data_IF_871365219103
#
_entry.id   IF_871365219103
#
_cell.length_a   1.000
_cell.length_b   1.000
_cell.length_c   1.000
_cell.angle_alpha   90.00
_cell.angle_beta   90.00
_cell.angle_gamma   90.00
#
_symmetry.space_group_name_H-M   'P 1'
#
loop_
_entity.id
_entity.type
_entity.pdbx_description
1 polymer ?
#
# COMPACT_ATOMS: atom_id res chain seq x y z
N UNK A 1 23.69 -14.16 -14.84
CA UNK A 1 23.06 -13.95 -13.85
C UNK A 1 22.90 -12.18 -14.10
N UNK A 2 22.12 -11.67 -15.40
CA UNK A 2 22.50 -10.65 -15.97
C UNK A 2 21.51 -9.70 -16.50
N UNK A 3 20.21 -10.32 -15.76
CA UNK A 3 19.20 -9.10 -15.72
C UNK A 3 18.82 -8.18 -14.61
N UNK A 4 19.86 -8.56 -13.60
CA UNK A 4 19.97 -7.15 -12.33
C UNK A 4 20.89 -6.47 -12.88
N UNK A 5 21.98 -6.93 -13.62
CA UNK A 5 22.76 -5.72 -13.53
C UNK A 5 22.30 -4.50 -15.14
N UNK A 6 22.09 -5.30 -15.85
CA UNK A 6 21.40 -4.03 -16.91
C UNK A 6 20.27 -3.56 -16.30
N UNK A 7 19.37 -3.31 -15.22
CA UNK A 7 18.95 -3.04 -14.34
C UNK A 7 19.23 -1.71 -13.51
N UNK A 8 20.26 -1.84 -13.30
CA UNK A 8 21.35 -1.20 -12.54
C UNK A 8 22.16 0.04 -13.28
N UNK A 9 22.67 -0.77 -14.25
CA UNK A 9 23.36 0.09 -15.22
C UNK A 9 23.11 1.20 -16.13
N UNK A 10 21.78 0.80 -16.49
CA UNK A 10 20.62 1.59 -17.33
C UNK A 10 20.92 3.50 -17.06
N UNK A 11 20.77 4.27 -17.70
CA UNK A 11 20.89 5.34 -17.07
C UNK A 11 19.14 5.79 -17.38
N UNK A 12 18.93 6.33 -16.50
CA UNK A 12 16.99 6.60 -16.68
C UNK A 12 17.22 7.85 -17.84
N UNK A 13 17.13 6.98 -18.92
CA UNK A 13 17.01 8.16 -20.46
C UNK A 13 14.87 9.03 -20.01
N UNK A 14 15.15 9.82 -19.58
CA UNK A 14 14.06 10.85 -19.67
C UNK A 14 13.93 10.94 -21.13
N UNK A 15 13.22 10.36 -21.76
CA UNK A 15 12.65 10.64 -23.11
C UNK A 15 12.76 12.00 -23.19
N UNK A 16 12.23 12.31 -24.61
CA UNK A 16 11.99 13.85 -25.11
C UNK A 16 11.15 14.45 -24.17
N UNK A 17 11.44 15.45 -23.13
CA UNK A 17 9.78 16.58 -22.89
C UNK A 17 9.93 17.08 -24.20
N UNK A 18 8.56 16.86 -24.65
CA UNK A 18 7.92 17.66 -25.77
C UNK A 18 7.98 18.97 -25.90
N UNK A 19 8.22 19.55 -26.88
CA UNK A 19 8.65 20.88 -27.17
C UNK A 19 6.97 21.43 -27.56
N UNK A 20 6.34 22.44 -26.70
CA UNK A 20 5.30 22.98 -26.55
C UNK A 20 4.60 23.41 -27.86
N UNK A 21 3.70 22.87 -27.88
CA UNK A 21 3.07 23.54 -29.66
C UNK A 21 1.69 22.71 -29.16
N UNK A 22 0.45 23.89 -29.29
CA UNK A 22 -0.84 23.27 -29.16
C UNK A 22 -1.52 22.23 -29.65
N UNK A 23 -1.23 21.24 -29.41
CA UNK A 23 -2.18 20.04 -29.97
C UNK A 23 -1.45 18.91 -28.85
N UNK A 24 -3.00 18.50 -28.51
CA UNK A 24 -3.76 17.20 -27.99
C UNK A 24 -2.46 16.61 -27.30
N UNK A 25 -1.91 16.98 -25.86
CA UNK A 25 -0.69 16.09 -25.71
C UNK A 25 -1.50 14.64 -25.11
N UNK A 26 -0.21 14.00 -25.24
CA UNK A 26 -0.59 12.46 -25.25
C UNK A 26 0.28 11.94 -24.04
N UNK A 27 0.07 11.27 -22.85
CA UNK A 27 0.51 10.88 -21.66
C UNK A 27 1.19 9.30 -21.92
N UNK A 28 2.55 8.87 -22.01
CA UNK A 28 2.80 7.52 -21.72
C UNK A 28 2.32 6.56 -20.07
N UNK A 29 1.98 5.84 -20.35
CA UNK A 29 1.06 4.87 -19.19
C UNK A 29 1.58 3.48 -19.50
N UNK A 30 2.18 3.19 -18.54
CA UNK A 30 2.85 1.48 -18.46
C UNK A 30 1.46 0.86 -17.70
N UNK A 31 0.54 0.19 -18.65
CA UNK A 31 -0.77 -0.84 -18.09
C UNK A 31 -0.62 -2.21 -18.32
N UNK A 32 -0.20 -3.13 -17.20
CA UNK A 32 -0.39 -4.53 -17.00
C UNK A 32 1.07 -4.59 -17.96
N UNK A 33 1.95 -4.40 -17.97
CA UNK A 33 3.25 -4.06 -18.51
C UNK A 33 3.20 -3.90 -20.61
N UNK A 34 2.11 -3.13 -20.73
CA UNK A 34 2.03 -2.53 -22.08
C UNK A 34 2.22 -1.29 -21.91
N UNK A 35 2.63 -0.80 -22.85
CA UNK A 35 2.77 1.14 -23.08
C UNK A 35 1.86 1.25 -23.97
N UNK A 36 1.06 2.17 -23.25
CA UNK A 36 -0.50 2.77 -23.99
C UNK A 36 -0.35 4.25 -23.87
N UNK A 37 -0.55 4.81 -25.14
CA UNK A 37 -0.64 6.69 -25.32
C UNK A 37 -1.96 7.12 -24.58
N UNK A 38 -2.34 7.89 -23.29
CA UNK A 38 -3.68 8.46 -23.29
C UNK A 38 -3.86 9.78 -23.06
N UNK A 39 -4.50 10.70 -23.91
CA UNK A 39 -5.03 11.62 -23.65
C UNK A 39 -4.85 12.74 -22.24
N UNK A 40 -3.87 13.67 -22.60
CA UNK A 40 -3.70 14.41 -20.64
C UNK A 40 -4.66 14.70 -20.42
N UNK A 41 -5.90 15.16 -20.90
CA UNK A 41 -7.18 15.73 -20.57
C UNK A 41 -7.85 14.70 -20.04
N UNK A 42 -8.09 13.64 -20.48
CA UNK A 42 -8.78 12.10 -19.70
C UNK A 42 -8.07 12.31 -18.46
N UNK A 43 -6.52 12.14 -18.08
CA UNK A 43 -5.81 11.67 -17.25
C UNK A 43 -6.14 12.87 -16.01
N UNK A 44 -6.02 14.00 -16.17
CA UNK A 44 -5.66 15.18 -15.33
C UNK A 44 -7.29 15.62 -14.81
N UNK A 45 -8.60 15.65 -15.46
CA UNK A 45 -9.91 15.60 -14.84
C UNK A 45 -10.89 14.76 -14.93
N UNK A 46 -11.24 14.90 -13.58
CA UNK A 46 -11.92 13.38 -13.60
C UNK A 46 -13.28 13.68 -13.68
N UNK A 47 -13.96 14.76 -14.10
CA UNK A 47 -14.93 14.67 -14.82
C UNK A 47 -14.93 14.14 -16.51
N UNK A 48 -14.06 14.47 -17.11
CA UNK A 48 -13.87 13.59 -18.55
C UNK A 48 -13.70 12.54 -17.96
N UNK A 49 -13.02 11.86 -17.32
CA UNK A 49 -12.51 10.27 -16.77
C UNK A 49 -13.93 9.78 -16.49
N UNK A 50 -14.80 10.60 -15.64
CA UNK A 50 -16.10 9.58 -15.20
C UNK A 50 -17.01 10.13 -16.10
N UNK A 51 -17.37 10.73 -17.33
CA UNK A 51 -17.92 10.86 -18.22
C UNK A 51 -17.77 9.66 -19.61
N UNK A 52 -16.87 9.28 -19.53
CA UNK A 52 -15.89 8.44 -20.59
C UNK A 52 -16.11 6.63 -19.97
N UNK A 53 -15.99 6.87 -18.57
CA UNK A 53 -15.90 5.61 -17.97
C UNK A 53 -17.23 5.44 -16.68
N UNK A 54 -18.08 5.42 -17.44
CA UNK A 54 -19.43 5.13 -17.25
C UNK A 54 -20.54 4.47 -17.44
N UNK A 55 -21.26 4.30 -16.63
CA UNK A 55 -22.71 2.84 -16.96
C UNK A 55 -22.97 3.25 -18.07
N UNK A 56 -23.36 4.46 -18.54
CA UNK A 56 -23.93 4.61 -19.99
C UNK A 56 -22.92 4.47 -20.98
N UNK A 57 -21.56 4.64 -20.94
CA UNK A 57 -20.89 3.88 -22.15
C UNK A 57 -20.44 2.55 -21.86
N UNK A 58 -20.65 1.99 -20.61
CA UNK A 58 -20.90 0.25 -20.46
C UNK A 58 -22.10 -0.39 -20.89
N UNK A 59 -23.09 0.68 -20.99
CA UNK A 59 -24.64 0.15 -21.64
C UNK A 59 -24.66 0.39 -23.13
N UNK A 60 -24.62 1.65 -23.21
CA UNK A 60 -24.83 1.97 -24.68
C UNK A 60 -23.75 2.00 -25.61
N UNK A 61 -22.64 1.97 -25.51
CA UNK A 61 -21.12 2.20 -26.41
C UNK A 61 -20.79 0.86 -26.63
N UNK A 62 -20.64 -0.09 -25.83
CA UNK A 62 -19.89 -1.32 -26.03
C UNK A 62 -20.61 -2.07 -26.66
N UNK A 63 -20.23 -3.64 -27.49
CA UNK A 63 -20.73 -4.39 -27.71
C UNK A 63 -20.76 -5.32 -27.24
N UNK A 64 -21.68 -6.14 -27.49
CA UNK A 64 -21.75 -7.79 -25.98
C UNK A 64 -20.59 -8.63 -26.19
N UNK A 65 -20.06 -8.64 -27.77
CA UNK A 65 -18.39 -9.18 -27.16
C UNK A 65 -16.90 -8.01 -26.54
N UNK A 66 -17.33 -6.99 -26.54
CA UNK A 66 -16.57 -5.96 -25.67
C UNK A 66 -16.59 -6.78 -24.21
N UNK A 67 -17.95 -6.40 -23.92
CA UNK A 67 -18.50 -6.40 -22.54
C UNK A 67 -18.27 -7.80 -21.88
N UNK A 68 -18.32 -9.06 -22.99
CA UNK A 68 -18.14 -10.44 -22.78
C UNK A 68 -17.13 -10.37 -22.02
N UNK A 69 -15.87 -10.06 -22.89
CA UNK A 69 -14.10 -9.74 -23.28
C UNK A 69 -14.12 -8.75 -21.28
N UNK A 70 -15.21 -8.07 -21.26
CA UNK A 70 -14.33 -7.34 -20.32
C UNK A 70 -14.59 -7.59 -18.68
N UNK A 71 -16.06 -8.51 -18.89
CA UNK A 71 -16.41 -9.70 -17.80
C UNK A 71 -15.73 -10.33 -17.27
N UNK A 72 -14.05 -11.17 -18.15
CA UNK A 72 -13.28 -11.83 -18.25
C UNK A 72 -12.44 -11.57 -17.23
N UNK A 73 -12.39 -10.08 -16.85
CA UNK A 73 -11.65 -9.53 -16.20
C UNK A 73 -12.23 -9.14 -14.42
N UNK A 74 -13.48 -9.43 -14.41
CA UNK A 74 -14.41 -9.19 -13.25
C UNK A 74 -14.49 -10.34 -12.32
N UNK A 75 -14.26 -9.98 -10.72
CA UNK A 75 -14.07 -11.50 -9.87
C UNK A 75 -15.27 -12.77 -10.49
N UNK A 76 -14.83 -14.04 -10.73
CA UNK A 76 -15.65 -15.16 -11.05
C UNK A 76 -16.09 -15.71 -9.52
N UNK A 77 -17.63 -15.79 -10.02
CA UNK A 77 -18.08 -16.80 -8.60
C UNK A 77 -18.41 -18.19 -9.38
N UNK A 78 -18.48 -18.58 -8.14
CA UNK A 78 -18.95 -20.42 -8.28
C UNK A 78 -20.72 -20.15 -8.40
N UNK A 79 -20.97 -19.73 -7.93
CA UNK A 79 -22.70 -19.52 -8.44
C UNK A 79 -22.81 -18.07 -8.42
N UNK A 80 -24.11 -18.47 -9.64
CA UNK A 80 -24.95 -16.91 -10.13
C UNK A 80 -24.06 -15.97 -10.54
N UNK A 81 -22.56 -16.64 -10.88
CA UNK A 81 -21.72 -15.39 -11.38
C UNK A 81 -22.32 -14.04 -12.31
N UNK A 82 -23.32 -14.34 -13.45
CA UNK A 82 -24.19 -13.20 -14.16
C UNK A 82 -24.73 -12.55 -13.39
N UNK A 83 -25.30 -12.85 -12.64
CA UNK A 83 -26.35 -11.90 -11.61
C UNK A 83 -24.95 -11.19 -10.53
N UNK A 84 -24.88 -11.94 -10.14
CA UNK A 84 -23.29 -10.75 -9.21
C UNK A 84 -22.14 -10.06 -9.93
N UNK A 85 -21.64 -10.24 -11.17
CA UNK A 85 -20.90 -9.52 -11.72
C UNK A 85 -22.07 -8.29 -12.15
N UNK A 86 -23.08 -8.33 -12.68
CA UNK A 86 -23.94 -7.12 -13.11
C UNK A 86 -24.27 -6.64 -11.82
N UNK A 87 -24.38 -7.16 -10.42
CA UNK A 87 -24.51 -6.15 -9.95
C UNK A 87 -23.47 -5.44 -9.30
N UNK A 88 -22.36 -5.53 -9.31
CA UNK A 88 -20.99 -5.34 -9.17
C UNK A 88 -20.49 -4.28 -9.99
N UNK A 89 -20.85 -4.39 -11.20
CA UNK A 89 -20.76 -3.51 -12.38
C UNK A 89 -21.72 -2.18 -11.75
N UNK A 90 -23.08 -2.52 -11.69
CA UNK A 90 -23.81 -1.17 -10.84
C UNK A 90 -23.18 -0.64 -9.75
N UNK A 91 -22.68 -1.66 -8.78
CA UNK A 91 -22.41 -0.72 -7.63
C UNK A 91 -20.42 -0.25 -8.06
N UNK A 92 -19.74 -0.54 -9.10
CA UNK A 92 -18.71 0.12 -9.39
C UNK A 92 -18.99 1.36 -9.89
N UNK A 93 -20.02 1.53 -11.21
CA UNK A 93 -20.31 2.62 -11.66
C UNK A 93 -21.33 3.81 -10.82
N UNK A 94 -21.53 3.12 -9.91
CA UNK A 94 -22.86 3.80 -8.67
C UNK A 94 -21.99 4.74 -7.71
N UNK A 95 -20.65 4.12 -7.73
CA UNK A 95 -19.69 4.66 -6.49
C UNK A 95 -20.00 4.43 -5.56
N UNK A 96 -19.87 3.26 -4.99
CA UNK A 96 -20.13 2.55 -4.11
C UNK A 96 -18.55 1.87 -3.80
N UNK A 97 -18.28 1.85 -2.18
CA UNK A 97 -17.33 1.69 -1.61
C UNK A 97 -17.01 0.25 -1.75
N UNK A 98 -15.55 -0.65 -2.45
CA UNK A 98 -15.13 -1.55 -2.20
C UNK A 98 -14.32 -2.28 -1.17
N UNK A 99 -13.50 -1.27 -1.14
CA UNK A 99 -11.65 -1.50 -0.40
C UNK A 99 -11.23 -0.02 0.16
N UNK A 100 -12.14 0.50 0.48
CA UNK A 100 -11.05 2.05 1.05
C UNK A 100 -11.26 2.56 0.26
N UNK A 101 -12.38 2.98 -0.80
CA UNK A 101 -13.35 3.68 -1.45
C UNK A 101 -13.58 2.93 -2.98
N UNK A 102 -13.83 3.53 -4.09
CA UNK A 102 -14.77 2.78 -4.83
C UNK A 102 -13.49 3.06 -5.87
N UNK A 103 -13.31 1.53 -6.73
CA UNK A 103 -11.98 1.47 -7.49
C UNK A 103 -12.00 2.50 -8.70
N UNK A 104 -13.10 3.04 -9.22
CA UNK A 104 -12.71 3.81 -10.31
C UNK A 104 -12.51 5.38 -9.80
N UNK A 105 -12.67 5.84 -8.97
CA UNK A 105 -12.06 6.98 -7.90
C UNK A 105 -10.51 7.06 -7.43
N UNK A 106 -10.07 5.60 -7.15
CA UNK A 106 -9.05 4.90 -6.62
C UNK A 106 -8.18 5.22 -7.99
N UNK A 107 -8.74 4.87 -9.18
CA UNK A 107 -7.72 4.73 -10.63
C UNK A 107 -7.62 5.80 -10.85
N UNK A 108 -8.82 6.97 -11.33
CA UNK A 108 -8.51 8.44 -12.11
C UNK A 108 -7.20 8.83 -10.88
N UNK A 109 -7.38 8.35 -9.36
CA UNK A 109 -6.31 9.55 -8.56
C UNK A 109 -5.03 9.03 -8.87
N UNK A 110 -4.98 7.51 -9.04
CA UNK A 110 -3.68 7.19 -9.86
C UNK A 110 -2.82 7.56 -11.30
N UNK A 111 -3.82 8.01 -11.46
CA UNK A 111 -4.03 8.13 -12.88
C UNK A 111 -3.00 9.91 -13.09
N UNK A 112 -4.10 10.48 -12.41
CA UNK A 112 -3.78 11.89 -12.07
C UNK A 112 -2.25 12.13 -11.68
N UNK A 113 -1.66 11.51 -10.67
CA UNK A 113 -0.88 11.52 -9.38
C UNK A 113 0.64 11.12 -10.39
N UNK A 114 0.12 10.36 -11.74
CA UNK A 114 1.33 9.73 -12.60
C UNK A 114 1.86 8.59 -12.20
N UNK A 115 0.69 7.80 -11.43
CA UNK A 115 1.44 6.47 -10.52
C UNK A 115 1.64 5.50 -12.02
N UNK A 116 1.16 5.39 -13.13
CA UNK A 116 1.76 4.35 -14.79
C UNK A 116 2.27 4.99 -15.53
N UNK A 117 3.06 6.02 -14.88
CA UNK A 117 4.48 6.71 -15.83
C UNK A 117 5.74 5.58 -15.69
N UNK A 118 5.55 5.25 -17.25
CA UNK A 118 7.08 4.36 -17.07
C UNK A 118 7.76 4.52 -16.23
N UNK A 119 8.78 5.48 -15.93
CA UNK A 119 9.82 5.79 -14.93
C UNK A 119 9.11 5.17 -13.41
N UNK A 120 8.23 6.33 -13.16
CA UNK A 120 7.43 6.00 -11.85
C UNK A 120 7.37 4.13 -11.67
N UNK A 121 6.92 3.94 -12.49
CA UNK A 121 6.77 1.89 -12.53
C UNK A 121 7.72 1.29 -12.33
N UNK A 122 9.05 1.61 -13.11
CA UNK A 122 10.34 1.15 -13.00
C UNK A 122 10.80 1.68 -11.52
N UNK A 123 10.81 2.71 -11.22
CA UNK A 123 11.10 3.33 -9.70
C UNK A 123 10.73 2.31 -8.56
N UNK A 124 9.36 2.41 -8.52
CA UNK A 124 8.75 1.51 -7.98
C UNK A 124 8.78 -0.08 -7.11
N UNK A 125 9.16 -0.84 -8.67
CA UNK A 125 9.37 -1.97 -8.75
C UNK A 125 10.67 -2.08 -8.34
N UNK A 126 11.97 -0.94 -8.71
CA UNK A 126 13.41 -1.38 -8.00
C UNK A 126 13.25 -1.45 -6.18
N UNK A 127 11.96 -0.19 -6.33
CA UNK A 127 11.82 -0.06 -4.58
C UNK A 127 11.68 -1.44 -3.84
N UNK A 128 10.96 -1.83 -4.33
CA UNK A 128 9.93 -3.24 -3.66
C UNK A 128 10.97 -4.39 -4.04
N UNK A 129 12.06 -4.49 -4.83
CA UNK A 129 12.88 -5.33 -4.86
C UNK A 129 13.52 -5.31 -3.95
N UNK A 130 13.86 -4.16 -3.40
CA UNK A 130 15.26 -3.68 -2.97
C UNK A 130 14.47 -3.41 -1.03
N UNK A 131 13.58 -3.37 -0.69
CA UNK A 131 13.20 -3.61 -0.22
C UNK A 131 12.87 -5.09 0.83
N UNK A 132 12.48 -5.94 -0.33
CA UNK A 132 12.41 -7.72 -0.12
C UNK A 132 13.85 -8.00 0.53
N UNK A 133 14.34 -7.55 -0.40
CA UNK A 133 15.60 -7.95 0.08
C UNK A 133 16.47 -7.32 1.20
N UNK A 134 15.98 -6.33 1.60
CA UNK A 134 16.03 -5.89 2.81
C UNK A 134 15.38 -6.45 4.17
N UNK A 135 13.93 -7.12 3.67
CA UNK A 135 13.64 -7.40 4.54
C UNK A 135 14.05 -8.98 4.58
N UNK A 136 14.22 -9.79 3.77
CA UNK A 136 15.10 -11.00 4.18
C UNK A 136 16.24 -11.03 5.16
N UNK A 137 17.08 -10.13 4.73
CA UNK A 137 18.10 -10.09 5.64
C UNK A 137 17.74 -9.68 6.96
N UNK A 138 16.58 -8.87 7.01
CA UNK A 138 16.42 -8.87 8.50
C UNK A 138 15.82 -9.18 9.44
N UNK A 139 15.16 -10.70 8.70
CA UNK A 139 14.45 -11.46 9.57
C UNK A 139 15.62 -12.64 9.68
N UNK A 140 16.53 -12.99 9.52
CA UNK A 140 18.10 -13.57 9.70
C UNK A 140 18.73 -12.81 11.16
N UNK A 141 18.64 -11.21 10.96
CA UNK A 141 19.18 -10.66 11.78
C UNK A 141 18.36 -11.00 13.18
N UNK A 142 17.04 -10.89 12.85
CA UNK A 142 16.05 -10.84 13.74
C UNK A 142 16.07 -12.46 14.66
N UNK A 143 15.70 -13.81 14.03
CA UNK A 143 16.12 -14.80 14.58
C UNK A 143 18.01 -15.08 14.99
N UNK A 144 18.78 -14.15 14.44
CA UNK A 144 20.01 -14.29 15.24
C UNK A 144 19.92 -13.93 16.58
N UNK A 145 19.29 -12.74 16.99
CA UNK A 145 19.00 -11.95 17.83
C UNK A 145 18.45 -12.37 18.94
N UNK A 146 17.20 -13.03 18.34
CA UNK A 146 16.18 -13.55 19.54
C UNK A 146 17.23 -14.97 19.98
N UNK A 147 17.89 -15.66 19.14
CA UNK A 147 18.37 -16.89 19.81
C UNK A 147 19.85 -16.62 20.51
N UNK A 148 20.62 -15.27 20.36
CA UNK A 148 21.31 -14.71 21.66
C UNK A 148 20.61 -14.12 22.61
N UNK A 149 19.31 -13.49 23.15
CA UNK A 149 18.56 -13.61 23.87
C UNK A 149 18.35 -14.80 24.77
N UNK A 150 17.63 -15.38 24.19
CA UNK A 150 16.78 -17.11 24.45
C UNK A 150 18.40 -18.18 25.17
N UNK A 151 19.55 -17.43 24.54
CA UNK A 151 20.76 -18.03 24.77
C UNK A 151 20.98 -17.70 26.35
N UNK A 152 21.43 -16.23 26.35
CA UNK A 152 21.87 -15.58 27.41
C UNK A 152 20.39 -15.88 28.45
N UNK A 153 19.54 -15.83 28.28
CA UNK A 153 18.27 -15.80 29.72
C UNK A 153 18.41 -17.32 30.29
N UNK A 154 18.83 -18.37 29.31
CA UNK A 154 19.03 -19.70 29.79
C UNK A 154 20.06 -19.73 30.78
N UNK A 155 21.70 -19.24 30.21
CA UNK A 155 22.82 -19.15 30.86
C UNK A 155 22.30 -18.84 31.90
N UNK A 156 21.77 -17.42 32.48
CA UNK A 156 21.91 -16.45 33.92
C UNK A 156 20.95 -17.22 34.50
N UNK A 157 19.99 -18.47 34.24
CA UNK A 157 19.20 -18.88 35.09
C UNK A 157 19.75 -20.38 35.32
N UNK A 158 20.20 -20.83 34.70
CA UNK A 158 21.68 -21.83 35.08
C UNK A 158 22.55 -21.20 36.37
N UNK A 159 23.07 -20.19 35.60
CA UNK A 159 24.20 -19.76 36.17
C UNK A 159 23.23 -19.29 38.36
N UNK A 160 21.79 -18.55 38.06
CA UNK A 160 21.54 -18.58 39.24
C UNK A 160 21.07 -19.79 40.06
N UNK A 161 20.56 -20.98 39.46
CA UNK A 161 20.58 -22.33 40.05
C UNK A 161 21.95 -22.62 40.38
N UNK A 162 22.91 -22.52 39.96
CA UNK A 162 24.32 -22.83 40.33
C UNK A 162 24.74 -22.11 41.76
N UNK A 163 24.67 -21.30 41.57
CA UNK A 163 24.54 -19.86 42.97
C UNK A 163 23.37 -20.47 44.19
N UNK A 164 22.39 -20.88 43.73
CA UNK A 164 21.29 -21.24 44.42
C UNK A 164 21.35 -22.21 45.57
N UNK A 165 21.73 -22.80 46.45
CA UNK A 165 21.33 -24.42 46.85
C UNK A 165 19.77 -24.87 47.01
N UNK A 166 19.82 -26.12 47.41
CA UNK A 166 18.22 -26.94 46.65
C UNK A 166 17.27 -26.29 47.13
N UNK A 167 17.14 -25.65 48.44
CA UNK A 167 16.13 -24.80 48.98
C UNK A 167 15.32 -23.66 49.23
N UNK A 168 16.31 -22.82 47.68
CA UNK A 168 15.45 -21.38 48.17
C UNK A 168 13.93 -21.38 46.58
N UNK A 169 13.38 -21.08 46.57
CA UNK A 169 12.11 -20.73 45.87
C UNK A 169 12.89 -20.03 44.54
N UNK A 170 12.18 -20.22 43.50
CA UNK A 170 12.74 -19.92 42.18
C UNK A 170 11.95 -18.34 42.12
N UNK A 171 12.38 -17.50 42.53
CA UNK A 171 11.92 -16.49 41.81
C UNK A 171 11.88 -15.78 40.03
N UNK A 172 11.54 -16.39 39.46
CA UNK A 172 11.52 -16.07 38.00
C UNK A 172 11.30 -14.21 38.06
N UNK A 173 12.48 -14.16 38.16
CA UNK A 173 12.66 -12.38 37.71
C UNK A 173 12.36 -12.59 36.08
N UNK A 174 11.07 -12.15 35.82
CA UNK A 174 10.71 -12.21 34.62
C UNK A 174 11.61 -11.06 34.07
N UNK A 175 12.54 -11.23 32.91
CA UNK A 175 12.87 -10.30 32.55
C UNK A 175 11.83 -9.04 32.18
N UNK A 176 12.56 -8.16 32.89
CA UNK A 176 11.28 -6.93 32.74
C UNK A 176 11.24 -6.58 31.27
N UNK A 177 10.73 -6.11 30.42
CA UNK A 177 10.92 -5.34 28.68
C UNK A 177 11.77 -4.42 29.46
N UNK A 178 12.68 -4.37 28.11
CA UNK A 178 13.68 -3.10 28.19
C UNK A 178 13.47 -1.77 28.64
N UNK A 179 12.32 -1.69 29.00
CA UNK A 179 11.63 0.17 28.84
C UNK A 179 10.61 -0.21 29.68
N UNK A 180 10.28 1.17 31.01
CA UNK A 180 9.54 1.24 32.11
C UNK A 180 8.20 1.28 31.50
N UNK A 181 7.22 0.35 32.59
CA UNK A 181 5.72 0.95 31.87
C UNK A 181 5.25 2.36 31.45
N UNK A 182 6.09 3.11 31.69
CA UNK A 182 5.74 4.58 31.88
C UNK A 182 6.07 5.16 30.39
N UNK A 183 7.46 4.43 29.77
CA UNK A 183 7.78 5.02 28.69
C UNK A 183 7.02 4.30 27.38
N UNK A 184 6.39 3.35 27.91
CA UNK A 184 5.09 2.77 27.25
C UNK A 184 4.15 2.83 26.75
N UNK A 185 3.98 3.65 27.94
CA UNK A 185 2.50 4.00 28.01
C UNK A 185 2.14 5.80 27.31
N UNK A 186 3.42 6.28 27.68
CA UNK A 186 3.89 7.79 26.95
C UNK A 186 3.81 7.50 25.33
N UNK A 187 4.34 6.38 24.74
CA UNK A 187 4.50 6.02 23.31
C UNK A 187 3.23 5.44 22.57
N UNK A 188 2.69 5.09 23.42
CA UNK A 188 1.13 4.80 23.20
C UNK A 188 0.09 5.92 23.45
N UNK A 189 0.46 6.67 24.09
CA UNK A 189 -0.53 7.92 24.08
C UNK A 189 -0.14 8.89 23.02
N UNK A 190 1.41 8.66 22.54
CA UNK A 190 1.74 9.53 21.31
C UNK A 190 1.19 9.28 20.18
N UNK A 191 1.40 7.67 20.27
CA UNK A 191 0.93 6.90 18.83
C UNK A 191 -1.06 7.50 18.77
N UNK A 192 -1.44 6.81 19.72
CA UNK A 192 -2.71 7.73 19.99
C UNK A 192 -3.28 8.68 19.44
N UNK A 193 -2.46 9.97 20.41
CA UNK A 193 -2.82 11.52 19.71
C UNK A 193 -2.29 11.37 18.30
N UNK A 194 -1.32 10.86 17.42
CA UNK A 194 -1.46 10.81 16.44
C UNK A 194 -1.78 10.35 15.36
N UNK A 195 -2.76 9.18 15.45
CA UNK A 195 -4.25 8.58 14.73
C UNK A 195 -4.82 9.65 14.95
N UNK A 196 -5.47 10.32 15.99
CA UNK A 196 -6.12 11.21 15.90
C UNK A 196 -6.42 11.91 15.27
N UNK A 197 -4.78 12.96 15.29
CA UNK A 197 -4.37 14.35 14.21
C UNK A 197 -4.81 13.50 12.85
N UNK A 198 -4.30 12.57 12.52
CA UNK A 198 -4.59 12.18 11.29
C UNK A 198 -5.87 11.78 10.75
N UNK A 199 -6.68 11.62 11.29
CA UNK A 199 -7.77 11.13 10.78
C UNK A 199 -8.63 12.45 11.08
N UNK A 200 -8.51 13.14 11.96
CA UNK A 200 -8.80 14.60 12.31
C UNK A 200 -9.02 15.25 10.46
N UNK A 201 -7.73 15.61 10.33
CA UNK A 201 -7.31 16.02 8.98
C UNK A 201 -7.75 15.72 7.73
N UNK A 202 -7.67 13.61 8.08
CA UNK A 202 -8.62 13.42 6.67
C UNK A 202 -10.15 13.26 6.75
N UNK A 203 -10.78 13.68 7.90
CA UNK A 203 -12.29 13.73 7.97
C UNK A 203 -12.42 15.54 7.97
N UNK A 204 -11.50 16.57 7.82
CA UNK A 204 -12.08 17.95 7.92
C UNK A 204 -12.43 18.50 9.29
N UNK A 205 -12.13 17.56 10.13
CA UNK A 205 -12.92 18.11 11.65
C UNK A 205 -11.69 18.64 12.20
N UNK A 206 -12.38 20.37 12.37
CA UNK A 206 -11.15 20.88 13.33
C UNK A 206 -11.99 21.38 14.53
N UNK A 207 -12.69 20.38 15.15
CA UNK A 207 -13.09 20.45 16.87
C UNK A 207 -12.13 20.62 17.93
N UNK A 208 -11.46 21.31 18.06
CA UNK A 208 -10.55 20.95 19.21
C UNK A 208 -11.21 19.88 20.40
N UNK A 209 -10.61 19.02 20.90
CA UNK A 209 -11.30 17.51 21.64
C UNK A 209 -10.82 18.22 23.01
N UNK A 210 -11.74 18.38 23.82
CA UNK A 210 -11.46 18.07 25.55
C UNK A 210 -10.01 18.04 26.25
N UNK A 211 -9.41 16.62 25.70
CA UNK A 211 -8.37 16.28 25.72
C UNK A 211 -6.90 17.22 25.29
N UNK A 212 -7.03 18.22 24.64
CA UNK A 212 -6.11 18.83 24.08
C UNK A 212 -5.56 20.40 25.03
N UNK A 213 -6.50 20.62 25.95
CA UNK A 213 -6.49 21.64 27.07
C UNK A 213 -4.98 21.27 28.05
N UNK A 214 -4.45 20.69 27.76
CA UNK A 214 -3.11 20.50 29.04
C UNK A 214 -1.86 20.32 28.59
N UNK A 215 -1.69 21.36 28.28
CA UNK A 215 -0.15 21.48 27.80
C UNK A 215 0.38 23.25 28.58
#
# INVERSE_FOLDING_TARGET
>A
MDSLDHMLTDPLELGPCGDGHGTRIMEDCLLGGTRVSLPEDLLEDPEIFFDVVSLSTWQEVLSDSQREHLQQFLPQFPADNMEQQNEIILALFSGENFRFGNPLHIAQKLFRDGHFNPEVVKYRQLCFKSQYKRYLNSQQQYFHRLLKQILASRSDLLEMARRSGPALPFRHKRHSPSRSPEEREWRTQQRYLKVLREVKEECGDTALSSDEEGE
#
